data_IF_120371560782
#
_entry.id   IF_120371560782
#
_cell.length_a   1.000
_cell.length_b   1.000
_cell.length_c   1.000
_cell.angle_alpha   90.00
_cell.angle_beta   90.00
_cell.angle_gamma   90.00
#
_symmetry.space_group_name_H-M   'P 1'
#
loop_
_entity.id
_entity.type
_entity.pdbx_description
1 polymer ?
#
# COMPACT_ATOMS: atom_id res chain seq x y z
N UNK A 1 -16.34 12.74 -3.64
CA UNK A 1 -15.19 11.92 -3.69
C UNK A 1 -14.63 11.62 -2.27
N UNK A 2 -15.23 11.27 -1.33
CA UNK A 2 -14.46 10.83 0.22
C UNK A 2 -13.14 10.07 -0.06
N UNK A 3 -11.66 10.73 -0.69
CA UNK A 3 -10.56 9.92 -0.61
C UNK A 3 -10.43 9.46 0.85
N UNK A 4 -9.94 8.25 1.34
CA UNK A 4 -9.58 7.41 2.57
C UNK A 4 -8.16 8.30 3.13
N UNK A 5 -8.64 8.99 3.69
CA UNK A 5 -8.00 10.01 4.40
C UNK A 5 -7.36 9.32 5.70
N UNK A 6 -5.89 8.88 5.33
CA UNK A 6 -4.86 7.98 6.62
C UNK A 6 -4.65 9.03 7.51
N UNK A 7 -4.40 10.33 7.49
CA UNK A 7 -4.64 11.38 8.18
C UNK A 7 -5.41 12.21 8.56
N UNK A 8 -5.54 11.82 9.86
CA UNK A 8 -6.32 13.18 11.04
C UNK A 8 -5.04 13.65 11.69
N UNK A 9 -4.58 15.02 11.60
CA UNK A 9 -4.01 15.60 12.47
C UNK A 9 -3.50 15.03 13.96
N UNK A 10 -2.09 14.76 14.15
CA UNK A 10 -1.70 14.48 15.35
C UNK A 10 -1.15 15.55 15.91
N UNK A 11 -1.47 16.22 16.92
CA UNK A 11 -1.23 17.09 17.57
C UNK A 11 -1.48 16.79 18.97
N UNK A 12 -0.72 16.05 19.82
CA UNK A 12 -0.40 15.49 21.11
C UNK A 12 0.99 15.14 21.25
N UNK A 13 1.93 15.47 22.00
CA UNK A 13 2.63 13.95 22.58
C UNK A 13 1.97 13.30 24.12
N UNK A 14 1.95 12.18 23.81
CA UNK A 14 1.94 11.35 24.45
C UNK A 14 2.70 10.26 24.63
N UNK A 15 3.19 9.46 25.76
CA UNK A 15 4.02 8.54 25.77
C UNK A 15 3.45 7.36 25.49
N UNK A 16 4.03 6.56 24.53
CA UNK A 16 3.73 5.43 23.44
C UNK A 16 3.83 4.39 25.33
N UNK A 17 3.04 3.79 25.90
CA UNK A 17 2.11 2.77 25.99
C UNK A 17 2.51 1.99 25.00
N UNK A 18 3.08 0.60 24.51
CA UNK A 18 2.20 -0.23 23.90
C UNK A 18 0.89 -0.57 24.45
N UNK A 19 0.14 -0.48 23.89
CA UNK A 19 -1.34 -1.02 23.80
C UNK A 19 -1.40 -2.29 22.59
N UNK A 20 -1.57 -3.20 23.60
CA UNK A 20 -1.56 -4.15 22.94
C UNK A 20 -3.26 -3.94 22.43
N UNK A 21 -3.38 -3.36 20.73
CA UNK A 21 -4.68 -3.47 20.47
C UNK A 21 -4.73 -5.03 20.30
N UNK A 22 -6.61 -5.29 20.54
CA UNK A 22 -6.53 -6.59 20.63
C UNK A 22 -6.61 -6.91 19.22
N UNK A 23 -6.04 -7.65 18.79
CA UNK A 23 -5.90 -8.20 17.69
C UNK A 23 -6.52 -9.05 17.03
N UNK A 24 -8.22 -8.53 17.10
CA UNK A 24 -9.53 -9.05 17.36
C UNK A 24 -10.42 -8.52 15.95
N UNK A 25 -9.63 -8.13 14.88
CA UNK A 25 -10.08 -8.25 13.72
C UNK A 25 -10.19 -9.50 12.67
N UNK A 26 -11.03 -10.05 13.17
CA UNK A 26 -10.93 -11.68 12.75
C UNK A 26 -11.48 -12.11 11.06
N UNK A 27 -11.70 -10.91 10.62
CA UNK A 27 -11.96 -11.04 9.06
C UNK A 27 -11.74 -9.52 8.60
N UNK A 28 -10.52 -9.03 8.32
CA UNK A 28 -10.61 -7.35 7.73
C UNK A 28 -10.93 -7.57 6.40
N UNK A 29 -11.81 -6.43 6.24
CA UNK A 29 -11.88 -6.40 4.82
C UNK A 29 -11.00 -5.28 4.36
N UNK A 30 -10.11 -4.53 4.86
CA UNK A 30 -9.20 -3.86 4.60
C UNK A 30 -8.09 -4.25 4.87
N UNK A 31 -6.76 -4.13 4.56
CA UNK A 31 -5.70 -4.03 5.51
C UNK A 31 -4.66 -3.16 4.43
N UNK A 32 -4.18 -2.33 5.47
CA UNK A 32 -2.90 -1.42 5.26
C UNK A 32 -1.71 -1.83 5.74
N UNK A 33 -0.93 -1.65 4.73
CA UNK A 33 0.76 -2.03 4.89
C UNK A 33 1.83 -1.08 4.11
N UNK A 34 2.30 -1.07 5.87
CA UNK A 34 3.24 -0.04 5.44
C UNK A 34 4.76 -0.47 5.69
N UNK A 35 5.31 -0.01 4.84
CA UNK A 35 6.69 -0.83 4.86
C UNK A 35 7.80 0.26 5.91
N UNK A 36 8.52 -0.39 6.11
CA UNK A 36 9.29 0.33 7.72
C UNK A 36 10.63 0.91 7.44
N UNK A 37 10.89 0.71 6.12
CA UNK A 37 11.60 2.19 5.11
C UNK A 37 10.65 3.23 4.96
N UNK A 38 9.80 3.72 5.16
CA UNK A 38 8.99 5.00 5.03
C UNK A 38 9.24 5.84 6.32
N UNK A 39 9.73 7.06 5.90
CA UNK A 39 9.88 7.95 7.59
C UNK A 39 8.77 8.05 8.23
N UNK A 40 8.92 7.92 9.65
CA UNK A 40 7.71 7.71 10.30
C UNK A 40 6.74 6.92 10.52
N UNK A 41 6.57 5.76 10.04
CA UNK A 41 6.09 4.87 9.70
C UNK A 41 4.68 4.28 11.13
N UNK A 42 6.07 4.29 12.34
CA UNK A 42 5.20 4.02 13.53
C UNK A 42 3.91 5.00 13.45
N UNK A 43 4.13 6.31 13.41
CA UNK A 43 2.92 7.48 13.53
C UNK A 43 1.98 7.22 12.30
N UNK A 44 2.42 7.11 10.79
CA UNK A 44 1.16 6.43 10.12
C UNK A 44 0.59 5.26 10.50
N UNK A 45 1.12 4.04 10.61
CA UNK A 45 0.55 3.18 11.46
C UNK A 45 -0.81 3.55 12.74
N UNK A 46 -0.34 4.45 13.65
CA UNK A 46 -1.00 4.85 14.76
C UNK A 46 -1.96 6.15 13.76
N UNK A 47 -1.95 6.25 13.26
CA UNK A 47 -3.05 7.45 12.13
C UNK A 47 -4.34 6.54 11.37
N UNK A 48 -4.67 4.97 11.42
CA UNK A 48 -5.37 4.43 10.42
C UNK A 48 -6.05 4.15 11.65
N UNK A 49 -7.57 4.13 11.05
CA UNK A 49 -8.65 4.44 11.07
C UNK A 49 -9.00 3.04 11.98
N UNK A 50 -9.77 2.97 12.58
CA UNK A 50 -10.46 1.62 13.51
C UNK A 50 -11.46 1.01 12.40
N UNK A 51 -10.81 -0.41 12.75
CA UNK A 51 -11.23 -1.78 12.10
C UNK A 51 -10.60 -1.79 10.61
N UNK A 52 -9.53 -1.02 10.12
CA UNK A 52 -8.79 -1.63 9.33
C UNK A 52 -7.51 -2.00 9.63
N UNK A 53 -7.00 -3.31 9.49
CA UNK A 53 -5.81 -3.97 9.76
C UNK A 53 -4.55 -3.10 9.19
N UNK A 54 -3.37 -3.17 10.14
CA UNK A 54 -2.73 -2.47 10.09
C UNK A 54 -1.28 -3.82 9.93
N UNK A 55 -0.33 -4.26 8.94
CA UNK A 55 1.02 -4.77 8.62
C UNK A 55 2.13 -4.25 8.56
N UNK A 56 3.00 -4.02 9.19
CA UNK A 56 4.06 -3.39 9.26
C UNK A 56 5.07 -4.53 8.52
N UNK A 57 6.04 -3.70 7.11
CA UNK A 57 6.64 -4.80 6.05
C UNK A 57 8.48 -4.77 6.92
N UNK A 58 8.92 -5.93 7.19
CA UNK A 58 10.11 -5.51 7.75
C UNK A 58 11.27 -5.30 6.40
N UNK A 59 11.81 -4.31 6.37
CA UNK A 59 12.70 -3.80 5.02
C UNK A 59 13.24 -4.53 5.32
N UNK A 60 14.02 -5.80 6.02
CA UNK A 60 15.19 -6.63 5.38
C UNK A 60 14.78 -7.82 4.69
N UNK A 61 13.12 -8.07 4.79
CA UNK A 61 12.64 -9.41 3.67
C UNK A 61 11.88 -8.76 2.66
N UNK A 62 11.61 -9.97 1.73
CA UNK A 62 10.83 -9.97 0.30
C UNK A 62 9.49 -9.28 1.02
N UNK A 63 9.12 -8.15 0.88
CA UNK A 63 8.11 -7.19 1.22
C UNK A 63 6.88 -8.05 0.39
N UNK A 64 7.17 -8.63 -1.30
CA UNK A 64 5.55 -9.08 -2.01
C UNK A 64 5.44 -10.54 -1.16
N UNK A 65 6.76 -11.26 -0.56
CA UNK A 65 6.85 -12.34 0.17
C UNK A 65 5.51 -11.92 1.61
N UNK A 66 5.73 -10.84 2.24
CA UNK A 66 5.29 -10.96 3.33
C UNK A 66 3.57 -10.50 3.08
N UNK A 67 3.22 -9.67 2.29
CA UNK A 67 2.26 -8.96 1.63
C UNK A 67 1.51 -10.95 1.23
N UNK A 68 1.70 -11.06 0.45
CA UNK A 68 1.18 -12.92 0.08
C UNK A 68 0.55 -13.35 0.93
N UNK A 69 1.76 -13.59 1.93
CA UNK A 69 1.12 -14.81 3.31
C UNK A 69 -0.03 -14.44 3.85
N UNK A 70 0.03 -12.60 4.08
CA UNK A 70 -0.99 -11.95 4.93
C UNK A 70 -2.47 -12.24 4.00
N UNK A 71 -2.45 -11.78 2.70
CA UNK A 71 -3.64 -12.24 1.85
C UNK A 71 -4.04 -13.89 2.02
N UNK A 72 -3.48 -14.66 2.02
CA UNK A 72 -3.23 -15.89 1.83
C UNK A 72 -4.31 -16.43 3.26
N UNK A 73 -3.72 -14.93 4.25
CA UNK A 73 -4.53 -15.75 5.75
C UNK A 73 -6.19 -14.99 5.95
N UNK A 74 -6.17 -13.91 4.86
CA UNK A 74 -7.03 -13.04 5.15
C UNK A 74 -7.90 -13.43 3.62
N UNK A 75 -8.55 -14.13 3.45
CA UNK A 75 -9.02 -14.48 1.79
C UNK A 75 -10.43 -13.33 1.52
N UNK A 76 -10.90 -13.41 2.54
CA UNK A 76 -11.79 -11.87 2.51
C UNK A 76 -11.65 -10.60 2.45
N UNK A 77 -10.54 -10.19 2.28
CA UNK A 77 -9.67 -9.02 2.19
C UNK A 77 -10.49 -8.56 0.84
N UNK A 78 -10.66 -7.19 0.39
CA UNK A 78 -11.46 -6.75 -0.28
C UNK A 78 -10.26 -5.75 -1.06
N UNK A 79 -10.11 -4.60 0.00
CA UNK A 79 -9.31 -3.75 -0.41
C UNK A 79 -8.16 -3.58 -0.12
N UNK A 80 -6.59 -3.65 -0.05
CA UNK A 80 -5.04 -3.85 0.79
C UNK A 80 -4.48 -2.29 -0.20
N UNK A 81 -3.88 -1.26 0.80
CA UNK A 81 -3.23 -0.46 0.71
C UNK A 81 -2.26 -0.28 1.37
N UNK A 82 -0.99 0.18 0.30
CA UNK A 82 0.44 -0.27 0.34
C UNK A 82 1.00 1.54 0.84
N UNK A 83 1.53 1.33 1.55
CA UNK A 83 2.65 2.79 2.13
C UNK A 83 3.95 2.35 1.87
N UNK A 84 5.09 2.65 0.93
CA UNK A 84 5.86 2.06 0.55
C UNK A 84 6.75 3.17 0.04
N UNK A 85 8.12 3.33 0.02
CA UNK A 85 8.83 4.32 -1.18
C UNK A 85 9.03 4.14 -2.50
N UNK A 86 8.94 4.46 -3.11
CA UNK A 86 8.82 4.33 -4.64
C UNK A 86 9.49 5.09 -5.46
N UNK A 87 9.10 5.01 -7.06
CA UNK A 87 9.76 6.32 -7.53
C UNK A 87 9.29 5.74 -9.48
N UNK A 88 9.39 6.79 -10.19
CA UNK A 88 8.64 6.51 -11.47
C UNK A 88 9.02 4.94 -12.04
N UNK A 89 7.90 4.63 -12.35
CA UNK A 89 7.69 2.93 -12.54
C UNK A 89 7.96 2.10 -11.88
N UNK A 90 8.47 1.86 -10.52
CA UNK A 90 9.17 1.15 -9.32
C UNK A 90 8.34 1.41 -8.42
N UNK A 91 8.28 -0.01 -7.51
CA UNK A 91 8.21 -0.28 -6.13
C UNK A 91 8.43 -0.86 -5.33
N UNK A 92 9.05 0.00 -4.66
CA UNK A 92 10.22 -1.03 -3.24
C UNK A 92 8.85 -1.23 -2.22
N UNK A 93 9.31 -2.52 -1.66
CA UNK A 93 8.56 -3.37 -0.82
C UNK A 93 9.65 -4.00 0.20
N UNK A 94 9.75 -3.83 1.61
CA UNK A 94 11.06 -4.46 1.98
C UNK A 94 12.23 -4.08 1.60
N UNK A 95 12.76 -5.45 1.00
CA UNK A 95 14.26 -5.34 0.01
C UNK A 95 14.12 -5.75 -1.29
N UNK A 96 12.77 -5.43 -1.60
CA UNK A 96 12.36 -6.21 -3.16
C UNK A 96 12.25 -4.74 -3.98
N UNK A 97 12.35 -5.13 -5.30
CA UNK A 97 12.00 -4.01 -6.19
C UNK A 97 11.47 -4.40 -7.19
N UNK A 98 10.45 -4.01 -8.01
CA UNK A 98 9.39 -4.06 -8.86
C UNK A 98 9.22 -3.16 -9.88
N UNK A 99 9.41 -3.50 -11.34
CA UNK A 99 9.54 -2.75 -12.48
C UNK A 99 8.86 -3.29 -13.48
N UNK A 100 8.58 -2.76 -14.20
CA UNK A 100 7.94 -3.56 -15.57
C UNK A 100 9.19 -4.59 -16.13
N UNK A 101 10.44 -4.42 -16.14
CA UNK A 101 11.49 -5.28 -16.36
C UNK A 101 11.35 -6.56 -15.74
N UNK A 102 11.09 -7.28 -14.40
CA UNK A 102 11.34 -8.03 -13.97
C UNK A 102 10.01 -8.59 -13.47
N UNK A 103 8.69 -7.79 -13.24
CA UNK A 103 7.53 -7.98 -13.33
C UNK A 103 7.25 -9.47 -13.50
N UNK A 104 6.82 -9.41 -15.23
CA UNK A 104 6.80 -11.17 -15.75
C UNK A 104 7.78 -12.10 -14.95
N UNK A 105 9.06 -12.13 -14.99
CA UNK A 105 9.67 -13.20 -14.56
C UNK A 105 10.16 -13.41 -13.01
N UNK A 106 9.70 -12.42 -12.36
CA UNK A 106 9.71 -12.57 -11.10
C UNK A 106 8.58 -12.76 -10.16
N UNK A 107 7.47 -11.61 -10.38
CA UNK A 107 6.85 -11.56 -9.76
C UNK A 107 5.29 -11.68 -10.17
N UNK A 108 4.95 -12.15 -10.98
CA UNK A 108 3.99 -12.57 -11.91
C UNK A 108 2.59 -13.48 -11.00
N UNK A 109 3.65 -14.81 -10.90
CA UNK A 109 3.09 -15.79 -9.71
C UNK A 109 2.88 -15.51 -8.34
N UNK A 110 3.62 -14.39 -7.86
CA UNK A 110 2.87 -13.94 -6.72
C UNK A 110 1.56 -13.23 -6.87
N UNK A 111 1.79 -12.45 -7.90
CA UNK A 111 0.49 -11.31 -7.94
C UNK A 111 -0.59 -11.83 -8.54
N UNK A 112 -0.45 -13.05 -8.94
CA UNK A 112 -1.56 -13.57 -9.40
C UNK A 112 -2.78 -14.04 -8.30
N UNK A 113 -1.74 -14.48 -7.34
CA UNK A 113 -1.95 -15.11 -5.83
C UNK A 113 -2.81 -13.49 -4.98
N UNK A 114 -2.99 -12.73 -5.63
CA UNK A 114 -3.30 -11.36 -5.00
C UNK A 114 -4.92 -10.88 -5.03
N UNK A 115 -5.87 -11.76 -4.41
CA UNK A 115 -7.63 -11.98 -5.15
C UNK A 115 -8.23 -10.56 -4.45
N UNK A 116 -7.58 -9.68 -4.52
CA UNK A 116 -8.60 -8.20 -3.92
C UNK A 116 -8.96 -7.29 -5.20
N UNK A 117 -9.58 -6.99 -4.60
CA UNK A 117 -10.76 -5.88 -5.81
C UNK A 117 -10.55 -4.85 -6.08
N UNK A 118 -9.59 -4.10 -5.03
CA UNK A 118 -8.74 -3.07 -4.66
C UNK A 118 -7.47 -2.86 -4.24
N UNK A 119 -6.39 -2.24 -5.28
CA UNK A 119 -5.19 -1.94 -4.67
C UNK A 119 -4.82 -0.90 -4.47
N UNK A 120 -4.17 -0.26 -3.29
CA UNK A 120 -4.23 1.57 -3.61
C UNK A 120 -2.76 1.02 -3.31
N UNK A 121 -1.84 2.36 -4.28
CA UNK A 121 -0.68 1.95 -3.86
C UNK A 121 0.33 3.59 -3.81
N UNK A 122 0.40 3.78 -2.44
CA UNK A 122 1.19 5.36 -1.93
C UNK A 122 2.71 5.09 -1.92
N UNK A 123 3.20 5.23 -3.04
CA UNK A 123 4.63 5.07 -3.47
C UNK A 123 5.06 5.91 -4.00
N UNK A 124 5.83 7.07 -3.39
CA UNK A 124 6.41 7.83 -4.18
C UNK A 124 6.15 8.19 -5.31
N UNK A 125 5.78 8.61 -6.59
CA UNK A 125 5.93 9.21 -7.58
C UNK A 125 5.39 7.83 -8.77
N UNK A 126 5.20 6.53 -7.99
CA UNK A 126 5.26 4.91 -8.65
C UNK A 126 4.47 4.96 -9.97
N UNK A 127 3.01 5.91 -10.19
CA UNK A 127 2.41 6.25 -11.02
C UNK A 127 3.27 7.23 -12.46
N UNK A 128 4.26 7.74 -12.17
CA UNK A 128 4.43 9.26 -12.81
C UNK A 128 5.22 8.30 -14.06
N UNK A 129 4.59 9.53 -15.07
CA UNK A 129 5.23 8.93 -16.43
C UNK A 129 4.72 7.31 -17.13
N UNK A 130 5.41 7.62 -18.33
CA UNK A 130 4.79 6.37 -19.19
C UNK A 130 5.43 4.84 -18.79
N UNK A 131 6.50 4.49 -17.80
CA UNK A 131 6.99 3.39 -17.15
C UNK A 131 5.90 3.38 -16.08
N UNK A 132 5.65 4.55 -15.44
CA UNK A 132 4.39 4.18 -14.38
C UNK A 132 3.31 3.60 -14.54
N UNK A 133 2.70 4.08 -15.85
CA UNK A 133 1.32 4.01 -15.95
C UNK A 133 1.58 2.46 -16.93
N UNK A 134 2.54 2.14 -17.50
CA UNK A 134 2.66 0.63 -17.86
C UNK A 134 2.84 -0.31 -16.53
N UNK A 135 3.66 0.18 -15.63
CA UNK A 135 3.81 -0.57 -14.48
C UNK A 135 2.33 -1.43 -13.99
N UNK A 136 1.54 -0.11 -13.88
CA UNK A 136 0.31 -0.48 -13.04
C UNK A 136 -0.93 -1.31 -13.87
N UNK A 137 -0.49 -0.66 -15.41
CA UNK A 137 -1.42 -1.80 -16.57
C UNK A 137 -1.00 -3.00 -16.36
N UNK A 138 0.21 -3.53 -15.92
CA UNK A 138 0.69 -4.68 -15.88
C UNK A 138 0.24 -5.42 -14.76
N UNK A 139 0.20 -4.60 -13.65
CA UNK A 139 0.14 -5.40 -12.18
C UNK A 139 -1.88 -5.65 -12.17
N UNK A 140 -2.55 -4.79 -12.91
CA UNK A 140 -3.59 -4.84 -12.74
C UNK A 140 -4.41 -6.15 -13.69
N UNK A 141 -3.35 -6.36 -14.91
CA UNK A 141 -3.56 -7.29 -16.02
C UNK A 141 -3.14 -8.82 -14.95
N UNK A 142 -2.40 -8.73 -14.34
CA UNK A 142 -2.25 -9.96 -13.47
C UNK A 142 -2.84 -10.33 -12.34
N UNK A 143 -3.14 -9.44 -11.53
CA UNK A 143 -4.22 -9.48 -10.53
C UNK A 143 -5.75 -9.04 -10.53
N UNK A 144 -5.75 -8.71 -11.62
CA UNK A 144 -7.32 -8.28 -12.27
C UNK A 144 -7.76 -7.11 -11.20
N UNK A 145 -7.43 -6.22 -9.98
CA UNK A 145 -7.30 -5.65 -9.18
C UNK A 145 -8.10 -4.31 -9.92
N UNK A 146 -8.74 -3.10 -9.87
CA UNK A 146 -8.92 -2.11 -9.52
C UNK A 146 -7.29 -0.94 -8.89
N UNK A 147 -6.59 -0.33 -9.55
CA UNK A 147 -5.81 0.19 -9.32
C UNK A 147 -5.80 1.82 -8.91
N UNK A 148 -5.41 2.21 -7.89
CA UNK A 148 -4.78 3.59 -7.58
C UNK A 148 -3.41 3.45 -6.92
N UNK A 149 -2.91 4.52 -7.64
CA UNK A 149 -1.32 5.11 -7.45
C UNK A 149 -0.99 6.27 -7.84
N UNK A 150 -0.37 6.87 -6.95
CA UNK A 150 0.49 8.60 -6.68
C UNK A 150 1.14 8.40 -7.66
N UNK A 151 1.19 9.56 -8.44
CA UNK A 151 2.20 10.40 -9.84
C UNK A 151 2.97 11.15 -9.11
N UNK A 152 2.64 11.74 -7.69
CA UNK A 152 3.73 12.33 -7.11
C UNK A 152 4.13 11.62 -5.90
N UNK A 153 4.94 13.04 -5.25
CA UNK A 153 5.83 12.83 -4.16
C UNK A 153 4.24 12.68 -2.76
N UNK A 154 4.65 11.13 -2.23
CA UNK A 154 3.66 11.32 -1.33
C UNK A 154 3.94 10.84 0.07
N UNK A 155 3.40 11.80 0.99
CA UNK A 155 3.85 12.39 2.09
C UNK A 155 3.07 13.83 2.78
N UNK A 156 4.18 14.50 3.53
CA UNK A 156 3.68 15.83 4.29
C UNK A 156 3.71 16.92 3.57
N UNK A 157 2.55 17.76 3.56
CA UNK A 157 2.73 18.80 2.38
C UNK A 157 3.15 20.08 2.17
N UNK A 158 3.73 20.21 3.85
CA UNK A 158 5.14 21.07 4.16
C UNK A 158 6.32 20.54 3.50
N UNK A 159 6.37 19.15 2.74
CA UNK A 159 7.93 18.69 2.09
C UNK A 159 7.39 18.63 0.76
N UNK A 160 6.36 19.09 0.63
CA UNK A 160 5.53 19.01 -1.11
C UNK A 160 4.90 17.63 -1.08
N UNK A 161 4.65 16.95 -0.88
CA UNK A 161 3.77 15.67 -0.59
C UNK A 161 2.61 15.64 -0.66
N UNK A 162 1.48 14.55 -1.19
CA UNK A 162 0.76 14.84 -0.51
C UNK A 162 0.14 13.05 -0.52
N UNK A 163 -1.30 13.07 -0.21
CA UNK A 163 -1.77 11.70 -0.01
C UNK A 163 -2.82 11.17 -0.98
N UNK A 164 -2.71 11.96 -2.08
CA UNK A 164 -3.83 11.89 -3.68
C UNK A 164 -3.29 10.91 -3.96
N UNK A 165 -4.38 9.55 -5.17
CA UNK A 165 -3.80 8.74 -5.72
C UNK A 165 -4.46 9.29 -7.50
N UNK A 166 -3.41 9.77 -7.98
CA UNK A 166 -4.02 10.82 -9.04
C UNK A 166 -4.50 9.78 -10.04
N UNK A 167 -3.94 8.70 -10.52
CA UNK A 167 -3.66 7.77 -11.55
C UNK A 167 -4.33 6.70 -11.21
N UNK A 168 -5.76 6.67 -11.66
CA UNK A 168 -6.91 5.16 -11.28
C UNK A 168 -7.02 4.44 -12.57
N UNK A 169 -7.20 3.30 -12.51
CA UNK A 169 -7.34 2.25 -13.36
C UNK A 169 -8.41 0.93 -13.00
N UNK A 170 -9.55 1.20 -14.12
CA UNK A 170 -10.89 0.28 -13.61
C UNK A 170 -11.54 1.05 -12.34
N UNK A 171 -13.04 0.61 -11.90
CA UNK A 171 -13.85 1.49 -10.94
C UNK A 171 -13.30 0.88 -9.69
N UNK A 172 -12.77 1.83 -9.16
CA UNK A 172 -12.43 1.90 -7.25
C UNK A 172 -14.23 1.47 -6.81
N UNK A 173 -14.03 0.32 -5.71
CA UNK A 173 -15.24 0.55 -5.73
C UNK A 173 -14.84 1.19 -3.76
N UNK A 174 -15.66 1.88 -3.29
CA UNK A 174 -15.42 2.84 -2.25
C UNK A 174 -16.74 2.34 -1.04
N UNK A 175 -16.49 1.43 -0.74
CA UNK A 175 -17.06 1.02 0.63
C UNK A 175 -17.37 2.05 2.22
#
# INVERSE_FOLDING_TARGET
MSYFNIYQSVSTKKSIQFIDIPSQIESPQQIVFIDSNVDDYESLANGVLPGIKVVILDSSSDGFGQITRVIQKYPQVSSIHIVSPGAPGCLYLGNSLLNINNIDNYYSQKLEGWSVTNLLLYGCSVAAGDTGVKLLERIREITGANIAASARPTGDVALGGDWELEVVRGELEVD
#
